data_IF_336083891908
#
_entry.id   IF_336083891908
#
_cell.length_a   1.000
_cell.length_b   1.000
_cell.length_c   1.000
_cell.angle_alpha   90.00
_cell.angle_beta   90.00
_cell.angle_gamma   90.00
#
_symmetry.space_group_name_H-M   'P 1'
#
loop_
_entity.id
_entity.type
_entity.pdbx_description
1 polymer ?
#
# COMPACT_ATOMS: atom_id res chain seq x y z
N UNK A 1 -25.75 -14.79 6.75
CA UNK A 1 -24.74 -14.11 7.09
C UNK A 1 -22.98 -14.10 7.24
N UNK A 2 -22.63 -15.43 7.84
CA UNK A 2 -21.59 -15.73 8.02
C UNK A 2 -20.28 -16.08 6.87
N UNK A 3 -21.23 -16.86 5.68
CA UNK A 3 -20.84 -16.85 4.20
C UNK A 3 -20.64 -15.46 3.58
N UNK A 4 -21.38 -14.46 3.57
CA UNK A 4 -21.46 -13.47 3.13
C UNK A 4 -20.11 -12.12 3.71
N UNK A 5 -19.72 -12.51 4.80
CA UNK A 5 -18.17 -11.92 5.46
C UNK A 5 -16.92 -12.29 5.25
N UNK A 6 -17.04 -13.51 5.25
CA UNK A 6 -16.51 -14.83 4.77
C UNK A 6 -15.79 -13.83 3.28
N UNK A 7 -16.81 -14.19 2.44
CA UNK A 7 -16.57 -13.62 0.89
C UNK A 7 -16.16 -12.50 0.85
N UNK A 8 -16.67 -11.49 1.41
CA UNK A 8 -16.10 -10.23 1.29
C UNK A 8 -14.64 -9.83 2.07
N UNK A 9 -14.46 -10.47 3.46
CA UNK A 9 -13.19 -10.65 3.47
C UNK A 9 -12.24 -11.43 2.25
N UNK A 10 -12.52 -12.30 1.86
CA UNK A 10 -12.03 -13.04 1.03
C UNK A 10 -11.76 -11.91 -0.38
N UNK A 11 -12.77 -11.30 -0.96
CA UNK A 11 -12.31 -9.78 -1.87
C UNK A 11 -11.35 -8.88 -1.10
N UNK A 12 -11.62 -8.40 -0.09
CA UNK A 12 -10.66 -7.65 0.74
C UNK A 12 -8.97 -8.05 0.40
N UNK A 13 -9.06 -9.01 1.02
CA UNK A 13 -7.55 -9.59 1.24
C UNK A 13 -6.86 -9.86 -0.53
N UNK A 14 -8.16 -10.38 -1.21
CA UNK A 14 -7.44 -10.25 -2.69
C UNK A 14 -6.99 -9.35 -3.45
N UNK A 15 -7.44 -7.97 -3.34
CA UNK A 15 -7.37 -6.98 -3.49
C UNK A 15 -6.02 -6.26 -2.87
N UNK A 16 -6.02 -5.99 -1.94
CA UNK A 16 -4.74 -6.04 -1.42
C UNK A 16 -3.38 -7.12 -1.40
N UNK A 17 -3.81 -8.11 -1.70
CA UNK A 17 -2.85 -9.12 -2.51
C UNK A 17 -2.14 -8.55 -4.01
N UNK A 18 -3.62 -8.33 -5.11
CA UNK A 18 -2.68 -7.37 -6.36
C UNK A 18 -1.91 -6.30 -5.99
N UNK A 19 -2.26 -5.30 -4.96
CA UNK A 19 -1.95 -4.11 -4.48
C UNK A 19 -0.70 -4.16 -4.83
N UNK A 20 -0.21 -5.18 -3.25
CA UNK A 20 1.01 -5.20 -2.42
C UNK A 20 2.18 -5.79 -3.95
N UNK A 21 1.63 -6.83 -4.67
CA UNK A 21 2.33 -7.20 -5.88
C UNK A 21 2.75 -6.81 -6.81
N UNK A 22 1.76 -5.44 -7.32
CA UNK A 22 2.17 -4.08 -7.99
C UNK A 22 3.21 -3.22 -7.34
N UNK A 23 3.22 -2.96 -5.92
CA UNK A 23 3.73 -1.73 -5.88
C UNK A 23 5.48 -3.18 -5.76
N UNK A 24 5.65 -4.04 -5.33
CA UNK A 24 6.68 -4.77 -5.27
C UNK A 24 7.20 -4.83 -6.31
N UNK A 25 6.64 -5.32 -7.86
CA UNK A 25 7.41 -5.29 -8.97
C UNK A 25 7.73 -3.98 -9.73
N UNK A 26 7.31 -2.92 -8.99
CA UNK A 26 8.29 -1.47 -9.51
C UNK A 26 8.55 -1.12 -8.22
N UNK A 27 8.62 -1.43 -7.06
CA UNK A 27 9.72 -1.09 -5.92
C UNK A 27 10.44 -1.92 -5.63
N UNK A 28 10.67 -3.36 -5.54
CA UNK A 28 11.17 -4.55 -5.29
C UNK A 28 11.39 -4.79 -3.75
N UNK A 29 11.10 -3.75 -2.90
CA UNK A 29 11.50 -4.05 -1.70
C UNK A 29 11.11 -2.36 -0.79
N UNK A 30 9.87 -2.74 0.04
CA UNK A 30 9.58 -1.85 1.24
C UNK A 30 9.18 -2.45 2.25
N UNK A 31 9.58 -1.93 3.46
CA UNK A 31 9.10 -1.75 5.12
C UNK A 31 7.72 -2.33 5.23
N UNK A 32 7.00 -3.13 5.78
CA UNK A 32 5.87 -3.60 6.38
C UNK A 32 5.43 -1.87 6.82
N UNK A 33 5.61 -1.40 7.49
CA UNK A 33 4.84 -0.41 7.81
C UNK A 33 4.49 0.83 6.71
N UNK A 34 5.58 1.14 5.64
CA UNK A 34 5.17 1.69 4.29
C UNK A 34 4.36 0.92 3.72
N UNK A 35 4.66 -0.47 3.34
CA UNK A 35 3.67 -1.50 2.45
C UNK A 35 1.88 -0.86 2.97
N UNK A 36 1.71 -1.12 4.42
CA UNK A 36 0.04 -0.80 5.55
C UNK A 36 -0.09 0.32 4.67
N UNK A 37 0.37 1.54 4.68
CA UNK A 37 0.40 2.85 4.35
C UNK A 37 -0.43 2.92 2.88
N UNK A 38 0.72 2.79 2.08
CA UNK A 38 0.45 2.99 0.70
C UNK A 38 -0.46 1.90 0.00
N UNK A 39 -0.48 0.73 0.40
CA UNK A 39 -1.52 -0.45 0.02
C UNK A 39 -2.91 0.63 0.02
N UNK A 40 -3.45 0.96 1.43
CA UNK A 40 -4.63 1.49 1.71
C UNK A 40 -4.57 2.68 0.92
N UNK A 41 -3.50 3.83 0.33
CA UNK A 41 -3.62 4.73 -0.44
C UNK A 41 -4.33 4.64 -1.62
N UNK A 42 -3.42 3.74 -2.13
CA UNK A 42 -3.82 2.98 -3.92
C UNK A 42 -4.91 2.51 -3.80
N UNK A 43 -5.84 1.50 -2.94
CA UNK A 43 -6.87 1.17 -2.76
C UNK A 43 -7.90 2.26 -2.99
N UNK A 44 -7.96 3.42 -2.12
CA UNK A 44 -8.52 4.36 -2.29
C UNK A 44 -8.68 5.73 -3.53
N UNK A 45 -7.57 5.65 -3.83
CA UNK A 45 -7.42 6.38 -4.90
C UNK A 45 -8.83 6.00 -5.72
N UNK A 46 -8.61 4.80 -6.58
CA UNK A 46 -9.61 4.54 -7.34
C UNK A 46 -11.04 4.76 -7.08
N UNK A 47 -11.28 5.39 -6.59
CA UNK A 47 -12.63 6.64 -6.21
C UNK A 47 -12.56 8.22 -5.87
N UNK A 48 -11.57 8.10 -6.28
CA UNK A 48 -11.29 9.94 -6.41
C UNK A 48 -11.09 10.33 -7.81
N UNK A 49 -12.17 11.05 -8.74
CA UNK A 49 -11.99 11.15 -9.86
C UNK A 49 -11.22 12.63 -9.71
N UNK A 50 -9.65 12.64 -10.14
CA UNK A 50 -9.05 13.98 -10.34
C UNK A 50 -7.91 13.41 -9.06
N UNK A 51 -6.53 13.11 -9.47
CA UNK A 51 -6.24 13.35 -8.13
C UNK A 51 -5.76 14.90 -7.79
N UNK A 52 -5.78 14.96 -6.86
CA UNK A 52 -5.26 16.55 -6.33
C UNK A 52 -4.11 16.36 -6.32
N UNK A 53 -3.01 15.86 -6.61
CA UNK A 53 -1.16 16.13 -6.70
C UNK A 53 -0.93 14.97 -8.19
N UNK A 54 -0.21 15.84 -8.89
CA UNK A 54 0.29 15.57 -10.40
C UNK A 54 1.57 15.24 -10.11
N UNK A 55 2.31 14.50 -10.50
CA UNK A 55 3.00 13.89 -11.24
C UNK A 55 4.42 15.24 -11.02
N UNK A 56 4.34 16.06 -11.24
CA UNK A 56 4.97 17.47 -11.53
C UNK A 56 5.47 18.37 -9.92
N UNK A 57 4.22 17.80 -8.78
CA UNK A 57 4.79 18.15 -7.63
C UNK A 57 6.07 17.34 -7.10
N UNK A 58 6.92 18.48 -6.59
CA UNK A 58 8.25 17.79 -6.47
C UNK A 58 8.59 18.45 -5.03
N UNK A 59 8.26 18.92 -4.37
CA UNK A 59 8.07 19.80 -2.94
C UNK A 59 7.29 19.43 -2.04
N UNK A 60 7.79 19.01 -1.07
CA UNK A 60 6.91 18.59 0.19
C UNK A 60 5.92 16.63 -0.12
N UNK A 61 6.70 16.19 -1.03
CA UNK A 61 6.02 14.73 -1.55
C UNK A 61 5.73 14.03 -0.46
N UNK A 62 6.07 13.81 0.37
CA UNK A 62 6.16 13.04 1.53
C UNK A 62 4.59 12.92 2.24
N UNK A 63 4.41 14.43 2.63
CA UNK A 63 3.54 15.12 3.40
C UNK A 63 2.22 15.63 2.83
N UNK A 64 2.55 15.56 1.23
CA UNK A 64 1.06 15.85 0.38
C UNK A 64 1.09 14.45 -0.19
N UNK A 65 1.86 13.47 -0.07
CA UNK A 65 1.27 12.26 -0.47
C UNK A 65 0.52 11.60 1.18
N UNK A 66 0.71 12.21 2.26
CA UNK A 66 0.23 11.37 3.55
C UNK A 66 -1.10 12.30 3.87
N UNK A 67 -1.22 13.45 3.50
CA UNK A 67 -2.32 14.43 3.28
C UNK A 67 -3.33 13.54 3.05
N UNK A 68 -3.52 12.31 2.09
CA UNK A 68 -3.95 11.67 1.31
C UNK A 68 -5.22 10.67 2.26
N UNK A 69 -4.38 10.87 3.20
CA UNK A 69 -4.56 10.20 4.48
C UNK A 69 -6.10 10.61 4.56
N UNK A 70 -6.48 11.98 4.85
CA UNK A 70 -7.46 12.76 5.01
C UNK A 70 -8.11 12.45 6.05
N UNK A 71 -7.33 12.18 7.47
CA UNK A 71 -8.24 12.00 8.57
C UNK A 71 -8.78 10.61 8.77
N UNK A 72 -8.75 9.73 7.70
CA UNK A 72 -9.09 8.28 8.17
C UNK A 72 -8.36 7.44 8.78
N UNK A 73 -8.25 7.68 10.14
CA UNK A 73 -7.66 6.74 11.23
C UNK A 73 -8.54 5.74 11.51
N UNK A 74 -9.65 5.41 11.28
CA UNK A 74 -10.50 4.22 11.18
C UNK A 74 -10.85 3.43 10.38
N UNK A 75 -10.35 3.99 9.19
CA UNK A 75 -10.74 2.88 7.66
C UNK A 75 -9.15 2.61 7.42
N UNK A 76 -7.96 3.02 7.92
CA UNK A 76 -6.63 2.29 7.84
C UNK A 76 -6.61 2.06 9.11
N UNK A 77 -7.20 1.32 10.15
CA UNK A 77 -7.14 0.51 11.18
C UNK A 77 -7.34 -0.98 10.27
N UNK A 78 -9.00 -0.45 10.34
CA UNK A 78 -9.64 -1.63 9.49
C UNK A 78 -9.10 -2.34 8.48
N UNK A 79 -8.20 -1.37 7.22
CA UNK A 79 -7.74 -2.13 6.30
C UNK A 79 -6.02 -2.67 6.80
N UNK A 80 -5.80 -2.72 8.30
CA UNK A 80 -4.40 -3.24 8.19
C UNK A 80 -4.99 -4.35 8.41
N UNK A 81 -6.13 -5.03 9.20
CA UNK A 81 -6.12 -6.62 9.00
C UNK A 81 -5.96 -7.11 7.95
N UNK A 82 -6.63 -6.41 6.96
CA UNK A 82 -6.76 -7.19 5.37
C UNK A 82 -5.67 -7.39 4.74
N UNK A 83 -4.71 -6.05 4.55
CA UNK A 83 -3.28 -6.11 4.13
C UNK A 83 -2.37 -6.82 4.90
N UNK A 84 -2.23 -7.32 5.91
CA UNK A 84 -1.35 -8.24 7.09
C UNK A 84 -1.50 -9.54 6.22
N UNK A 85 -3.08 -9.97 6.72
CA UNK A 85 -3.74 -11.05 5.62
C UNK A 85 -3.43 -11.41 4.36
N UNK A 86 -3.21 -10.50 3.71
CA UNK A 86 -2.95 -10.48 1.97
C UNK A 86 -1.19 -10.94 2.24
N UNK A 87 -0.12 -9.94 3.18
CA UNK A 87 1.11 -10.30 3.12
C UNK A 87 1.08 -11.69 3.80
N UNK A 88 1.00 -12.45 4.52
CA UNK A 88 0.89 -13.52 5.30
C UNK A 88 0.95 -14.55 4.17
N UNK A 89 -0.37 -14.67 3.52
CA UNK A 89 -0.71 -15.38 2.21
C UNK A 89 0.08 -15.36 0.85
N UNK A 90 0.66 -13.93 0.49
CA UNK A 90 1.49 -13.91 -0.17
C UNK A 90 2.94 -14.78 0.03
N UNK A 91 3.53 -14.81 0.73
CA UNK A 91 4.29 -15.34 2.20
C UNK A 91 4.39 -16.64 2.21
N UNK A 92 3.38 -17.44 2.74
CA UNK A 92 2.84 -18.84 2.22
C UNK A 92 2.56 -19.62 0.72
N UNK A 93 2.99 -18.45 -0.46
CA UNK A 93 2.43 -18.96 -1.73
C UNK A 93 4.13 -18.95 -2.58
N UNK A 94 5.37 -18.09 -1.95
CA UNK A 94 6.22 -17.99 -1.71
C UNK A 94 6.66 -17.02 -3.15
N UNK A 95 5.40 -15.71 -2.90
CA UNK A 95 5.46 -14.84 -4.05
C UNK A 95 6.35 -13.69 -3.72
N UNK A 96 6.67 -13.52 -2.11
CA UNK A 96 7.17 -12.37 -1.39
C UNK A 96 7.70 -13.46 -0.43
N UNK A 97 9.03 -12.69 -0.02
CA UNK A 97 9.65 -12.70 1.54
C UNK A 97 9.80 -11.23 2.00
N UNK A 98 9.76 -11.83 3.84
CA UNK A 98 10.14 -10.90 4.70
C UNK A 98 11.32 -11.33 5.62
N UNK A 99 11.91 -9.93 5.39
CA UNK A 99 13.46 -10.04 6.03
C UNK A 99 13.37 -8.79 7.27
N UNK A 100 14.03 -8.98 8.14
CA UNK A 100 14.06 -7.74 9.05
C UNK A 100 13.11 -6.37 8.80
N UNK A 101 11.38 -6.74 8.78
CA UNK A 101 10.57 -5.89 8.36
C UNK A 101 10.55 -5.17 6.90
N UNK A 102 11.01 -5.75 6.26
CA UNK A 102 11.08 -5.55 4.62
C UNK A 102 11.00 -6.77 3.92
N UNK A 103 9.06 -5.85 3.43
CA UNK A 103 9.36 -7.08 2.44
C UNK A 103 9.68 -6.54 1.07
N UNK A 104 10.25 -8.13 0.45
CA UNK A 104 10.67 -8.21 -0.66
C UNK A 104 10.03 -9.17 -1.99
N UNK A 105 10.28 -8.49 -3.27
CA UNK A 105 9.74 -9.35 -4.44
C UNK A 105 10.71 -10.38 -4.56
N UNK A 106 9.81 -11.82 -4.89
CA UNK A 106 10.65 -13.04 -5.39
C UNK A 106 10.07 -12.71 -6.63
N UNK A 107 11.20 -12.56 -7.67
CA UNK A 107 10.71 -12.70 -9.13
C UNK A 107 9.51 -13.62 -9.53
N UNK A 108 8.93 -13.11 -10.28
CA UNK A 108 7.54 -14.33 -10.57
C UNK A 108 7.65 -13.50 -12.13
N UNK A 109 7.24 -13.96 -13.28
CA UNK A 109 6.30 -13.96 -14.55
C UNK A 109 5.15 -13.54 -14.73
N UNK A 110 4.51 -14.15 -13.62
CA UNK A 110 3.09 -14.20 -14.10
C UNK A 110 2.13 -13.00 -13.39
N UNK A 111 2.84 -11.61 -13.27
CA UNK A 111 1.96 -10.75 -12.90
C UNK A 111 1.19 -10.24 -14.25
N UNK A 112 -0.24 -10.33 -14.34
CA UNK A 112 -0.81 -9.78 -15.28
C UNK A 112 -1.39 -8.19 -15.08
N UNK A 113 -2.11 -7.26 -15.86
CA UNK A 113 -2.67 -6.10 -15.33
C UNK A 113 -3.60 -5.85 -14.60
N UNK A 114 -3.25 -4.86 -13.29
CA UNK A 114 -3.65 -4.87 -12.52
C UNK A 114 -4.85 -3.43 -12.17
N UNK A 115 -5.86 -3.61 -11.81
CA UNK A 115 -6.81 -2.79 -11.74
C UNK A 115 -6.89 -1.70 -10.66
N UNK A 116 -5.65 -1.97 -9.93
CA UNK A 116 -5.07 -1.11 -8.60
C UNK A 116 -3.80 -1.36 -8.64
N UNK A 117 -3.43 0.23 -9.83
CA UNK A 117 -1.93 0.75 -10.28
C UNK A 117 -1.92 2.14 -9.29
N UNK A 118 -0.75 2.26 -8.69
CA UNK A 118 -0.58 3.46 -8.23
C UNK A 118 -0.16 4.62 -9.27
N UNK A 119 -0.74 6.15 -8.83
CA UNK A 119 -0.72 6.89 -9.42
C UNK A 119 0.80 7.57 -9.64
N UNK A 120 1.28 8.50 -10.55
CA UNK A 120 2.44 8.38 -10.76
C UNK A 120 3.60 9.36 -9.72
N UNK A 121 2.17 10.08 -9.53
CA UNK A 121 2.52 10.81 -8.06
C UNK A 121 2.81 9.99 -6.57
N UNK A 122 2.32 8.63 -6.59
CA UNK A 122 2.31 7.70 -5.36
C UNK A 122 3.83 7.61 -5.67
N UNK A 123 4.16 6.93 -6.68
CA UNK A 123 5.40 6.65 -7.15
C UNK A 123 6.56 7.12 -6.29
N UNK A 124 6.31 8.41 -6.69
CA UNK A 124 7.70 9.57 -6.52
C UNK A 124 7.47 9.61 -4.91
N UNK A 125 6.34 9.60 -4.28
CA UNK A 125 6.20 9.53 -2.93
C UNK A 125 6.83 8.29 -2.36
N UNK A 126 6.49 7.17 -2.78
CA UNK A 126 7.17 5.95 -1.92
C UNK A 126 8.66 5.86 -2.33
N UNK A 127 9.11 6.35 -3.39
CA UNK A 127 10.21 6.32 -3.76
C UNK A 127 11.02 6.96 -2.57
N UNK A 128 10.32 8.48 -2.26
CA UNK A 128 10.56 9.51 -1.49
C UNK A 128 10.80 9.26 -0.10
N UNK A 129 9.87 8.00 0.23
CA UNK A 129 9.58 7.55 2.04
C UNK A 129 10.66 6.47 2.10
N UNK A 130 11.27 6.09 1.05
CA UNK A 130 12.43 4.89 1.39
C UNK A 130 13.63 5.81 2.00
N UNK A 131 13.99 6.83 2.07
CA UNK A 131 14.90 7.66 2.55
C UNK A 131 14.57 8.04 3.92
N UNK A 132 13.53 7.83 4.44
CA UNK A 132 12.46 8.12 5.90
C UNK A 132 12.71 7.06 6.58
N UNK A 133 13.22 7.02 7.78
CA UNK A 133 12.95 6.15 8.92
C UNK A 133 11.83 5.67 8.85
N UNK A 134 11.04 4.24 9.50
CA UNK A 134 9.57 3.56 9.49
C UNK A 134 9.01 4.68 11.10
N UNK A 135 9.98 5.07 11.80
CA UNK A 135 9.77 5.76 13.36
C UNK A 135 8.85 7.47 12.42
N UNK A 136 9.66 7.89 12.15
CA UNK A 136 9.72 9.15 11.17
C UNK A 136 8.52 8.86 10.43
N UNK A 137 8.63 8.36 9.71
CA UNK A 137 7.41 8.08 8.31
C UNK A 137 6.00 8.02 9.45
N UNK A 138 5.89 7.13 10.60
CA UNK A 138 5.00 6.84 11.35
C UNK A 138 4.59 7.92 11.89
N UNK A 139 5.68 8.74 12.71
CA UNK A 139 5.18 10.33 13.20
C UNK A 139 4.07 10.76 12.20
N UNK A 140 4.63 11.28 10.93
CA UNK A 140 3.87 11.76 10.01
C UNK A 140 2.91 11.50 9.43
N UNK A 141 1.83 9.83 9.44
CA UNK A 141 0.97 9.45 9.34
C UNK A 141 0.29 9.34 10.28
N UNK A 142 0.70 9.74 11.85
CA UNK A 142 -0.16 9.80 12.93
C UNK A 142 -0.25 11.36 13.14
N UNK A 143 -0.10 12.27 12.37
CA UNK A 143 -0.82 13.64 12.23
C UNK A 143 -1.85 14.13 10.89
N UNK A 144 -1.85 13.02 9.58
CA UNK A 144 -2.61 12.91 8.73
C UNK A 144 -3.87 12.13 8.59
N UNK A 145 -4.03 10.96 9.80
CA UNK A 145 -4.89 10.33 10.04
C UNK A 145 -5.98 10.91 11.35
#
# INVERSE_FOLDING_TARGET
MRNLQNEAEAIQISIYCEIIMQMLKKHKELSVIKMLVFSYLIKGQKFIPNSIYTANTSQDLIYKGLSLLAGDYIGLCDSIGYIIKAIHLLIQKNLINLENNIIIEIPNEELGKSAYEESLFLEKVIEASKRMSDKQFMREVMYNV
#
